data_IF_424744690035
#
_entry.id   IF_424744690035
#
_cell.length_a   1.000
_cell.length_b   1.000
_cell.length_c   1.000
_cell.angle_alpha   90.00
_cell.angle_beta   90.00
_cell.angle_gamma   90.00
#
_symmetry.space_group_name_H-M   'P 1'
#
loop_
_entity.id
_entity.type
_entity.pdbx_description
1 polymer ?
#
# COMPACT_ATOMS: atom_id res chain seq x y z
N UNK A 1 -13.26 18.29 21.99
CA UNK A 1 -13.52 16.93 20.95
C UNK A 1 -13.20 17.47 19.65
N UNK A 2 -11.81 16.93 18.84
CA UNK A 2 -11.66 17.55 17.59
C UNK A 2 -12.07 16.25 16.78
N UNK A 3 -13.24 16.94 15.90
CA UNK A 3 -13.37 16.05 14.81
C UNK A 3 -12.13 15.34 14.08
N UNK A 4 -11.89 14.24 13.65
CA UNK A 4 -11.24 13.44 13.07
C UNK A 4 -11.92 13.27 11.66
N UNK A 5 -12.61 14.15 10.85
CA UNK A 5 -12.85 13.84 9.57
C UNK A 5 -11.85 13.59 8.44
N UNK A 6 -11.86 12.38 8.16
CA UNK A 6 -10.67 11.28 7.51
C UNK A 6 -11.46 10.70 6.65
N UNK A 7 -11.74 11.86 5.31
CA UNK A 7 -12.35 10.76 3.99
C UNK A 7 -12.45 8.85 4.12
N UNK A 8 -13.14 8.49 4.61
CA UNK A 8 -13.18 7.04 4.19
C UNK A 8 -13.51 6.78 2.67
N UNK A 9 -12.82 7.34 2.00
CA UNK A 9 -12.57 7.24 0.52
C UNK A 9 -12.80 5.82 -0.32
N UNK A 10 -14.57 5.75 -0.57
CA UNK A 10 -14.91 4.87 -1.48
C UNK A 10 -14.28 4.00 -2.09
N UNK A 11 -14.73 2.90 -1.51
CA UNK A 11 -14.25 1.42 -1.42
C UNK A 11 -14.99 0.85 -3.08
N UNK A 12 -14.94 2.47 -4.48
CA UNK A 12 -14.68 2.00 -5.76
C UNK A 12 -13.79 1.20 -6.39
N UNK A 13 -14.57 -0.16 -7.13
CA UNK A 13 -14.26 -0.70 -7.89
C UNK A 13 -13.22 0.12 -9.32
N UNK A 14 -12.69 1.26 -9.14
CA UNK A 14 -11.93 1.92 -9.68
C UNK A 14 -10.63 1.48 -9.63
N UNK A 15 -10.03 1.48 -10.76
CA UNK A 15 -8.66 1.28 -11.27
C UNK A 15 -8.18 1.48 -10.38
N UNK A 16 -6.63 1.09 -9.66
CA UNK A 16 -5.60 2.11 -9.12
C UNK A 16 -5.00 2.48 -9.53
N UNK A 17 -5.06 3.91 -9.22
CA UNK A 17 -4.09 4.85 -9.79
C UNK A 17 -2.43 4.77 -9.77
N UNK A 18 -1.58 4.43 -10.47
CA UNK A 18 -0.37 4.50 -10.27
C UNK A 18 0.35 5.49 -8.35
N UNK A 19 -0.59 6.24 -8.29
CA UNK A 19 -0.11 6.98 -6.95
C UNK A 19 -0.60 6.06 -6.00
N UNK A 20 -1.87 5.70 -5.97
CA UNK A 20 -1.87 4.92 -4.96
C UNK A 20 -1.46 3.15 -4.84
N UNK A 21 -1.36 2.99 -6.13
CA UNK A 21 -0.28 1.67 -5.78
C UNK A 21 1.38 2.17 -5.49
N UNK A 22 1.81 3.15 -5.40
CA UNK A 22 2.98 3.44 -4.81
C UNK A 22 2.33 3.84 -3.41
N UNK A 23 1.23 4.30 -2.78
CA UNK A 23 1.19 4.27 -1.57
C UNK A 23 1.16 3.10 -0.65
N UNK A 24 0.30 1.80 -1.40
CA UNK A 24 0.04 1.05 -1.19
C UNK A 24 1.53 -0.12 -0.44
N UNK A 25 2.43 -0.14 -2.08
CA UNK A 25 3.49 -0.80 -1.88
C UNK A 25 4.55 0.21 -0.85
N UNK A 26 4.63 1.48 -0.27
CA UNK A 26 5.19 1.76 0.37
C UNK A 26 4.30 1.31 1.73
N UNK A 27 3.85 1.62 2.19
CA UNK A 27 2.66 0.83 3.22
C UNK A 27 3.38 -0.42 3.88
N UNK A 28 3.25 -1.57 2.73
CA UNK A 28 3.79 -2.88 2.76
C UNK A 28 4.95 -2.61 3.37
N UNK A 29 6.10 -1.82 2.57
CA UNK A 29 7.65 -1.63 2.76
C UNK A 29 8.12 -1.44 4.40
N UNK A 30 7.24 -0.38 5.01
CA UNK A 30 7.29 0.45 6.25
C UNK A 30 6.31 -0.49 6.73
N UNK A 31 5.75 -1.08 7.02
CA UNK A 31 5.10 -2.53 8.00
C UNK A 31 6.13 -3.71 8.12
N UNK A 32 7.27 -3.92 6.62
CA UNK A 32 8.22 -5.20 6.61
C UNK A 32 8.78 -4.32 7.45
N UNK A 33 9.88 -3.35 7.59
CA UNK A 33 10.89 -2.51 7.81
C UNK A 33 10.76 -2.52 9.71
N UNK A 34 10.02 -2.33 10.10
CA UNK A 34 9.29 -1.87 11.22
C UNK A 34 9.93 -4.15 12.18
N UNK A 35 9.75 -5.08 11.09
CA UNK A 35 10.26 -6.05 11.79
C UNK A 35 9.18 -6.82 12.57
N UNK A 36 7.94 -6.51 13.10
CA UNK A 36 7.29 -6.59 14.12
C UNK A 36 6.01 -7.87 13.30
N UNK A 37 5.92 -7.56 12.17
CA UNK A 37 4.88 -8.53 11.84
C UNK A 37 5.62 -9.89 10.22
N UNK A 38 5.40 -10.75 10.22
CA UNK A 38 5.75 -11.68 9.35
C UNK A 38 5.14 -10.89 7.66
N UNK A 39 5.80 -11.21 6.53
CA UNK A 39 6.01 -10.97 5.26
C UNK A 39 4.14 -10.96 4.92
N UNK A 40 4.09 -12.26 5.34
CA UNK A 40 2.10 -12.52 4.93
C UNK A 40 1.27 -12.04 5.98
N UNK A 41 1.51 -11.63 7.36
CA UNK A 41 0.97 -10.99 7.98
C UNK A 41 0.72 -9.31 7.27
N UNK A 42 1.68 -9.09 6.81
CA UNK A 42 1.92 -7.38 6.11
C UNK A 42 0.76 -7.75 5.01
N UNK A 43 1.31 -8.32 3.73
CA UNK A 43 0.35 -8.81 2.79
C UNK A 43 -1.37 -8.76 3.18
N UNK A 44 -1.52 -9.14 4.00
CA UNK A 44 -2.92 -8.94 4.29
C UNK A 44 -3.68 -8.25 4.87
N UNK A 45 -2.11 -7.32 5.92
CA UNK A 45 -2.71 -6.42 6.37
C UNK A 45 -3.19 -5.38 5.77
N UNK A 46 -2.19 -4.96 4.50
CA UNK A 46 -2.00 -3.94 3.54
C UNK A 46 -3.29 -4.14 2.63
N UNK A 47 -3.70 -5.32 2.28
CA UNK A 47 -4.64 -5.72 1.43
C UNK A 47 -6.03 -5.13 2.23
N UNK A 48 -6.34 -5.68 3.34
CA UNK A 48 -7.27 -5.40 4.24
C UNK A 48 -7.97 -3.64 4.52
N UNK A 49 -6.39 -2.95 4.71
CA UNK A 49 -6.54 -1.61 5.08
C UNK A 49 -6.57 -0.59 3.17
N UNK A 50 -6.19 -1.46 2.30
CA UNK A 50 -6.58 -0.78 1.43
C UNK A 50 -7.85 -0.94 0.46
N UNK A 51 -8.68 -2.54 1.05
CA UNK A 51 -9.37 -2.82 0.20
C UNK A 51 -8.87 -3.66 -0.83
N UNK A 52 -8.14 -4.45 -0.47
CA UNK A 52 -7.82 -4.66 -2.19
C UNK A 52 -6.93 -6.31 -1.72
N UNK A 53 -7.31 -7.11 -3.03
CA UNK A 53 -7.15 -9.13 -2.92
C UNK A 53 -5.92 -8.88 -2.60
N UNK A 54 -4.92 -10.05 -2.30
CA UNK A 54 -3.74 -10.09 -2.34
C UNK A 54 -3.14 -10.45 -3.83
N UNK A 55 -3.63 -11.01 -4.83
CA UNK A 55 -3.67 -10.78 -6.04
C UNK A 55 -3.34 -9.54 -6.81
N UNK A 56 -3.97 -8.72 -6.17
CA UNK A 56 -4.10 -7.33 -6.85
C UNK A 56 -2.45 -6.33 -6.11
N UNK A 57 -2.01 -6.79 -4.60
CA UNK A 57 -1.42 -6.45 -4.04
C UNK A 57 -0.20 -6.92 -4.13
N UNK A 58 -0.27 -8.52 -5.13
CA UNK A 58 1.21 -9.34 -5.42
C UNK A 58 1.57 -8.49 -6.92
N UNK A 59 0.14 -8.22 -7.56
CA UNK A 59 1.00 -7.42 -9.12
C UNK A 59 1.57 -5.73 -8.38
N UNK A 60 0.88 -5.27 -7.28
CA UNK A 60 1.46 -4.12 -7.28
C UNK A 60 2.69 -4.27 -6.57
N UNK A 61 3.33 -5.38 -5.97
CA UNK A 61 4.85 -5.56 -5.59
C UNK A 61 5.76 -6.10 -6.54
N UNK A 62 4.76 -6.74 -7.63
CA UNK A 62 5.78 -6.71 -8.74
C UNK A 62 6.22 -5.22 -10.23
N UNK A 63 5.06 -4.89 -10.14
CA UNK A 63 5.19 -3.30 -10.64
C UNK A 63 6.06 -2.51 -10.11
N UNK A 64 5.68 -2.38 -8.33
CA UNK A 64 6.89 -1.75 -7.81
C UNK A 64 8.42 -1.87 -7.70
N UNK A 65 8.61 -3.18 -7.97
CA UNK A 65 9.86 -3.98 -8.09
C UNK A 65 10.69 -3.17 -9.19
N UNK A 66 9.65 -3.74 -10.51
CA UNK A 66 9.64 -3.34 -11.73
C UNK A 66 10.38 -1.85 -12.33
N UNK A 67 9.21 -1.31 -11.26
CA UNK A 67 9.58 0.39 -11.45
C UNK A 67 10.07 0.99 -10.69
N UNK A 68 11.15 0.11 -9.72
CA UNK A 68 12.01 0.96 -8.70
C UNK A 68 11.61 2.06 -7.98
N UNK A 69 9.94 1.08 -7.22
CA UNK A 69 8.92 1.98 -6.26
C UNK A 69 9.60 1.96 -4.57
N UNK A 70 9.93 2.72 -3.93
CA UNK A 70 9.56 4.39 -4.18
C UNK A 70 11.11 5.13 -5.24
N UNK A 71 10.25 6.02 -6.09
CA UNK A 71 11.55 6.49 -6.36
C UNK A 71 12.60 6.95 -5.81
N UNK A 72 14.25 6.90 -5.94
CA UNK A 72 15.00 7.31 -5.32
C UNK A 72 15.07 8.88 -4.99
N UNK A 73 14.60 9.25 -5.87
CA UNK A 73 14.59 11.31 -5.39
C UNK A 73 13.71 11.68 -4.98
N UNK A 74 12.71 10.61 -4.27
CA UNK A 74 11.40 10.95 -3.24
C UNK A 74 12.51 11.46 -1.48
N UNK A 75 13.94 11.04 -1.60
CA UNK A 75 14.45 11.59 -0.45
C UNK A 75 14.61 13.50 -0.12
N UNK A 76 13.69 13.69 0.88
CA UNK A 76 13.38 14.86 0.63
C UNK A 76 13.38 14.67 2.38
#
# INVERSE_FOLDING_TARGET
MVSFTGEIGIMQVKRLTVKQKKEIFKALVELQDLQQVTVVDSIKRVAEQFGITEKELRKIQDEGIEREWPPLEQAV
#
